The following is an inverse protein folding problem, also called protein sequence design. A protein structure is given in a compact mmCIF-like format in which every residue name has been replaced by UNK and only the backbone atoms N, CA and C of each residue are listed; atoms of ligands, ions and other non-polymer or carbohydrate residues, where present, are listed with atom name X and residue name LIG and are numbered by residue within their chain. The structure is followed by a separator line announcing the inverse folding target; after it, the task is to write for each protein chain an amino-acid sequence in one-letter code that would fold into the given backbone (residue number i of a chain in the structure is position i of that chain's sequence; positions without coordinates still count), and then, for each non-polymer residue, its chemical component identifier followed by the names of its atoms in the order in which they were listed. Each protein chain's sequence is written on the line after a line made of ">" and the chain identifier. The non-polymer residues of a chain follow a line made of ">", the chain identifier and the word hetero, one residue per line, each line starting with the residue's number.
data_IF_476516501914
#
_entry.id   IF_476516501914
#
_cell.length_a   1.000
_cell.length_b   1.000
_cell.length_c   1.000
_cell.angle_alpha   90.00
_cell.angle_beta   90.00
_cell.angle_gamma   90.00
#
_symmetry.space_group_name_H-M   'P 1'
#
loop_
_entity.id
_entity.type
_entity.pdbx_description
1 polymer ?
#
# COMPACT_ATOMS: atom_id res chain seq x y z
N UNK A 1 -47.43 31.17 -62.30
CA UNK A 1 -46.84 30.45 -60.92
C UNK A 1 -45.90 30.77 -60.58
N UNK A 2 -46.12 31.36 -58.87
CA UNK A 2 -44.83 31.16 -58.20
C UNK A 2 -44.58 30.57 -56.90
N UNK A 3 -44.22 29.16 -57.19
CA UNK A 3 -43.99 28.62 -56.03
C UNK A 3 -42.58 29.37 -55.65
N UNK A 4 -43.11 29.47 -54.14
CA UNK A 4 -42.31 30.08 -53.14
C UNK A 4 -41.69 28.59 -52.18
N UNK A 5 -40.62 28.55 -52.80
CA UNK A 5 -39.83 27.02 -51.89
C UNK A 5 -39.04 27.67 -50.95
N UNK A 6 -39.69 27.04 -49.65
CA UNK A 6 -39.32 27.55 -48.11
C UNK A 6 -37.85 27.17 -47.99
N UNK A 7 -37.50 28.18 -47.04
CA UNK A 7 -36.20 28.59 -46.78
C UNK A 7 -36.34 27.49 -44.79
N UNK A 8 -36.13 26.49 -44.72
CA UNK A 8 -35.41 25.95 -43.47
C UNK A 8 -35.05 24.94 -42.98
N UNK A 9 -33.27 24.65 -42.97
CA UNK A 9 -32.99 25.54 -41.22
C UNK A 9 -31.40 25.09 -41.44
N UNK A 10 -31.33 26.12 -40.87
CA UNK A 10 -29.67 26.24 -40.47
C UNK A 10 -29.66 25.81 -38.95
N UNK A 11 -28.83 24.62 -38.23
CA UNK A 11 -28.96 24.15 -37.23
C UNK A 11 -27.36 23.07 -36.91
N UNK A 12 -26.87 23.61 -36.82
CA UNK A 12 -25.28 23.25 -35.99
C UNK A 12 -24.96 21.94 -35.96
N UNK A 13 -23.26 22.09 -36.60
CA UNK A 13 -22.43 21.04 -36.93
C UNK A 13 -21.59 21.52 -35.74
N UNK A 14 -22.12 21.38 -34.37
CA UNK A 14 -21.40 20.78 -33.26
C UNK A 14 -20.70 19.52 -33.08
N UNK A 15 -19.40 19.35 -33.19
CA UNK A 15 -18.41 18.43 -33.11
C UNK A 15 -19.33 17.08 -32.41
N UNK A 16 -19.95 16.43 -33.20
CA UNK A 16 -20.37 15.11 -33.03
C UNK A 16 -19.53 14.25 -33.10
N UNK A 17 -19.11 12.99 -32.39
CA UNK A 17 -17.99 11.99 -32.18
C UNK A 17 -18.37 10.86 -32.74
N UNK A 18 -18.06 10.33 -33.26
CA UNK A 18 -18.34 9.31 -34.30
C UNK A 18 -17.65 8.00 -33.70
N UNK A 19 -16.79 8.19 -33.25
CA UNK A 19 -16.06 6.69 -32.99
C UNK A 19 -16.74 6.08 -31.82
N UNK A 20 -17.28 4.58 -31.93
CA UNK A 20 -17.85 3.80 -31.03
C UNK A 20 -16.89 2.19 -30.41
N UNK A 21 -17.71 1.41 -30.07
CA UNK A 21 -16.80 0.52 -29.64
C UNK A 21 -17.92 -0.46 -29.69
N UNK A 22 -17.32 -1.88 -28.94
CA UNK A 22 -18.14 -3.34 -28.78
C UNK A 22 -16.75 -3.95 -28.08
N UNK A 23 -17.41 -4.79 -27.56
CA UNK A 23 -16.83 -5.95 -26.69
C UNK A 23 -16.75 -6.84 -27.03
N UNK A 24 -15.63 -7.72 -27.23
CA UNK A 24 -14.75 -9.01 -28.07
C UNK A 24 -15.22 -10.15 -26.66
N UNK A 25 -15.51 -11.21 -26.65
CA UNK A 25 -15.56 -12.40 -26.24
C UNK A 25 -14.36 -12.34 -24.98
N UNK A 26 -13.46 -11.98 -25.76
CA UNK A 26 -12.32 -11.54 -24.70
C UNK A 26 -12.64 -10.43 -23.74
N UNK A 27 -13.27 -9.53 -23.87
CA UNK A 27 -13.64 -8.11 -23.33
C UNK A 27 -12.84 -7.06 -24.14
N UNK A 28 -11.86 -6.80 -24.67
CA UNK A 28 -11.11 -6.18 -25.60
C UNK A 28 -12.29 -5.02 -26.51
N UNK A 29 -11.98 -3.95 -26.52
CA UNK A 29 -12.64 -2.94 -27.47
C UNK A 29 -12.66 -2.99 -29.15
N UNK A 30 -13.01 -3.12 -29.28
CA UNK A 30 -13.55 -2.75 -30.89
C UNK A 30 -13.83 -1.69 -31.27
N UNK A 31 -13.00 -1.01 -31.75
CA UNK A 31 -13.87 0.09 -32.56
C UNK A 31 -14.52 0.37 -33.86
N UNK A 32 -14.97 0.73 -34.36
CA UNK A 32 -15.96 0.58 -35.39
C UNK A 32 -16.80 2.30 -35.52
N UNK A 33 -17.30 2.49 -36.50
CA UNK A 33 -18.30 3.77 -36.76
C UNK A 33 -19.63 3.35 -37.00
N UNK A 34 -19.99 2.32 -37.08
CA UNK A 34 -21.11 1.19 -37.43
C UNK A 34 -21.53 1.55 -35.90
N UNK A 35 -23.22 1.57 -36.59
CA UNK A 35 -24.31 1.97 -35.37
C UNK A 35 -24.30 0.25 -34.77
N UNK A 36 -24.25 -0.56 -35.15
CA UNK A 36 -24.23 -2.09 -35.14
C UNK A 36 -23.48 -2.90 -35.11
N UNK A 37 -23.03 -3.66 -34.36
CA UNK A 37 -21.65 -4.85 -33.64
C UNK A 37 -21.81 -5.96 -35.18
N UNK A 38 -21.23 -7.06 -35.08
CA UNK A 38 -21.31 -7.95 -35.86
C UNK A 38 -22.73 -9.24 -35.57
N UNK A 39 -22.96 -9.15 -34.24
CA UNK A 39 -23.69 -9.91 -33.58
C UNK A 39 -25.36 -9.17 -33.45
N UNK A 40 -25.53 -7.84 -33.95
CA UNK A 40 -26.80 -6.93 -34.00
C UNK A 40 -27.13 -6.24 -32.77
N UNK A 41 -25.56 -6.08 -31.74
CA UNK A 41 -25.96 -5.49 -30.58
C UNK A 41 -25.61 -4.17 -30.82
N UNK A 42 -26.18 -3.23 -30.21
CA UNK A 42 -25.95 -1.76 -30.02
C UNK A 42 -24.44 -1.08 -29.80
N UNK A 43 -24.07 -0.57 -30.84
CA UNK A 43 -22.51 0.14 -30.71
C UNK A 43 -22.83 0.97 -29.23
N UNK A 44 -21.20 1.14 -28.72
CA UNK A 44 -21.26 2.20 -27.32
C UNK A 44 -20.26 3.43 -28.03
N UNK A 45 -20.65 4.66 -27.43
CA UNK A 45 -19.51 5.70 -27.89
C UNK A 45 -17.93 5.30 -26.86
N UNK A 46 -17.35 5.50 -27.90
CA UNK A 46 -16.26 5.26 -27.42
C UNK A 46 -15.23 6.63 -26.16
N UNK A 47 -15.85 7.70 -26.42
CA UNK A 47 -15.99 8.48 -25.59
C UNK A 47 -16.21 8.38 -24.43
N UNK A 48 -15.86 8.69 -22.93
CA UNK A 48 -16.22 9.35 -21.91
C UNK A 48 -17.16 10.11 -21.91
N UNK A 49 -18.25 9.91 -20.87
CA UNK A 49 -19.36 10.85 -20.44
C UNK A 49 -18.67 12.54 -20.35
N UNK A 50 -19.14 13.63 -20.58
CA UNK A 50 -18.61 14.65 -20.54
C UNK A 50 -18.72 15.07 -18.99
N UNK A 51 -17.94 15.12 -17.77
CA UNK A 51 -17.77 15.84 -16.78
C UNK A 51 -18.58 17.22 -16.64
N UNK A 52 -19.50 17.75 -15.82
CA UNK A 52 -19.73 18.90 -14.95
C UNK A 52 -19.51 18.81 -13.46
N UNK A 53 -18.57 20.06 -12.91
CA UNK A 53 -18.43 20.16 -11.70
C UNK A 53 -19.74 20.29 -10.62
N UNK A 54 -20.85 20.90 -11.84
CA UNK A 54 -22.36 21.11 -11.06
C UNK A 54 -23.45 20.11 -11.27
N UNK A 55 -22.75 18.68 -11.17
CA UNK A 55 -23.30 17.40 -11.35
C UNK A 55 -24.50 17.18 -10.37
N UNK A 56 -25.75 17.41 -10.55
CA UNK A 56 -26.76 17.50 -9.55
C UNK A 56 -27.01 16.31 -9.49
N UNK A 57 -26.55 14.94 -10.44
CA UNK A 57 -27.04 13.66 -10.49
C UNK A 57 -26.08 12.43 -9.88
N UNK A 58 -24.75 13.62 -9.55
CA UNK A 58 -23.87 12.86 -8.71
C UNK A 58 -24.50 11.53 -7.50
N UNK A 59 -24.82 12.62 -7.24
CA UNK A 59 -25.20 11.88 -5.21
C UNK A 59 -26.57 10.35 -5.58
N UNK A 60 -26.83 10.52 -6.65
CA UNK A 60 -28.02 9.59 -7.25
C UNK A 60 -27.10 8.59 -7.34
N UNK A 61 -26.08 8.46 -8.52
CA UNK A 61 -24.98 8.15 -8.77
C UNK A 61 -24.11 6.95 -8.19
N UNK A 62 -23.89 8.08 -6.18
CA UNK A 62 -23.24 7.44 -5.51
C UNK A 62 -24.05 6.10 -5.15
N UNK A 63 -25.85 6.42 -4.70
CA UNK A 63 -26.61 5.45 -4.25
C UNK A 63 -27.25 4.40 -5.25
N UNK A 64 -27.45 4.68 -6.35
CA UNK A 64 -26.86 3.38 -6.96
C UNK A 64 -25.92 2.15 -6.92
N UNK A 65 -24.77 3.26 -6.94
CA UNK A 65 -23.37 2.19 -6.88
C UNK A 65 -23.25 1.63 -5.21
N UNK A 66 -23.82 2.27 -4.52
CA UNK A 66 -24.39 1.39 -2.82
C UNK A 66 -25.09 0.29 -3.31
N UNK A 67 -26.30 0.59 -3.58
CA UNK A 67 -27.43 -0.47 -3.68
C UNK A 67 -27.12 -1.62 -4.50
N UNK A 68 -26.22 -1.73 -5.51
CA UNK A 68 -25.79 -2.96 -6.52
C UNK A 68 -24.45 -3.38 -5.93
N UNK A 69 -23.43 -3.15 -4.59
CA UNK A 69 -22.78 -3.11 -4.15
C UNK A 69 -21.42 -2.99 -4.96
N UNK A 70 -21.38 -2.45 -5.89
CA UNK A 70 -20.19 -2.04 -7.28
C UNK A 70 -19.24 -1.38 -6.09
N UNK A 71 -19.66 -0.77 -4.83
CA UNK A 71 -18.15 0.15 -4.56
C UNK A 71 -17.62 -0.72 -3.38
N UNK A 72 -16.87 -2.16 -3.78
CA UNK A 72 -16.20 -2.75 -3.33
C UNK A 72 -15.01 -1.89 -2.45
N UNK A 73 -14.64 -0.75 -2.81
CA UNK A 73 -13.56 0.13 -2.60
C UNK A 73 -13.75 1.04 -1.66
N UNK A 74 -15.20 1.25 -1.47
CA UNK A 74 -15.50 1.89 -0.15
C UNK A 74 -15.46 2.21 1.15
N UNK A 75 -14.90 0.91 1.49
CA UNK A 75 -14.34 -0.09 3.27
C UNK A 75 -13.27 0.70 2.87
N UNK A 76 -12.07 0.65 2.30
CA UNK A 76 -10.91 1.81 2.51
C UNK A 76 -10.96 2.81 2.62
N UNK A 77 -11.89 3.39 2.31
CA UNK A 77 -12.19 5.13 2.51
C UNK A 77 -13.18 5.39 3.81
N UNK A 78 -14.27 4.54 3.97
CA UNK A 78 -14.57 4.70 5.24
C UNK A 78 -13.38 4.02 6.47
N UNK A 79 -12.56 3.34 6.09
CA UNK A 79 -11.25 2.69 7.38
C UNK A 79 -10.51 4.42 6.97
N UNK A 80 -10.18 4.47 6.23
CA UNK A 80 -9.37 5.78 6.52
C UNK A 80 -9.98 6.72 7.40
N UNK A 81 -10.93 7.20 6.51
CA UNK A 81 -11.61 8.30 7.70
C UNK A 81 -12.08 8.14 8.84
N UNK A 82 -12.38 6.64 9.32
CA UNK A 82 -12.66 6.39 10.65
C UNK A 82 -11.28 6.37 11.57
N UNK A 83 -10.13 6.08 10.92
CA UNK A 83 -8.92 6.31 11.34
C UNK A 83 -8.57 7.65 11.63
N UNK A 84 -8.77 8.06 10.92
CA UNK A 84 -8.33 10.22 10.66
C UNK A 84 -9.74 10.44 12.38
N UNK A 85 -10.97 9.91 12.40
CA UNK A 85 -11.67 10.48 13.19
C UNK A 85 -11.29 9.76 14.78
N UNK A 86 -10.55 8.39 14.56
CA UNK A 86 -10.17 7.72 15.97
C UNK A 86 -9.26 8.99 16.78
N UNK A 87 -8.30 9.10 16.00
CA UNK A 87 -6.87 9.71 16.51
C UNK A 87 -7.01 11.34 15.78
N UNK A 88 -7.77 12.45 16.46
CA UNK A 88 -7.41 13.57 16.52
C UNK A 88 -6.16 13.78 16.25
N UNK A 89 -5.70 15.14 15.90
CA UNK A 89 -4.41 15.62 15.73
C UNK A 89 -3.81 16.06 17.36
N UNK A 90 -2.53 15.73 17.93
CA UNK A 90 -2.35 15.62 19.55
C UNK A 90 -1.65 17.36 19.36
N UNK A 91 -2.35 18.12 20.28
CA UNK A 91 -2.37 19.72 20.29
C UNK A 91 -0.73 19.92 20.12
N UNK A 92 0.05 19.19 20.90
CA UNK A 92 1.24 19.16 21.08
C UNK A 92 2.60 19.41 19.99
N UNK A 93 3.68 19.97 20.23
CA UNK A 93 4.49 20.70 19.41
C UNK A 93 5.55 18.95 19.02
N UNK A 94 5.64 19.17 17.79
CA UNK A 94 6.25 17.81 17.52
C UNK A 94 6.88 17.27 18.33
N UNK A 95 8.19 18.52 18.69
CA UNK A 95 9.11 17.60 19.61
C UNK A 95 8.58 17.28 20.99
N UNK A 96 7.56 17.59 21.26
CA UNK A 96 7.31 16.43 22.56
C UNK A 96 6.61 15.56 22.41
N UNK A 97 5.97 15.46 21.31
CA UNK A 97 5.43 14.27 20.18
C UNK A 97 6.71 13.37 20.21
N UNK A 98 8.12 13.29 19.51
CA UNK A 98 8.80 12.70 19.05
C UNK A 98 9.61 12.19 20.74
N UNK A 99 9.84 13.04 21.72
CA UNK A 99 10.13 12.47 22.97
C UNK A 99 9.41 11.56 23.81
N UNK A 100 8.06 11.33 23.34
CA UNK A 100 6.87 10.77 23.70
C UNK A 100 7.30 9.25 23.01
N UNK A 101 7.42 9.57 21.23
CA UNK A 101 7.92 8.19 21.05
C UNK A 101 8.64 7.32 21.14
N UNK A 102 9.93 8.50 21.77
CA UNK A 102 10.92 7.76 21.63
C UNK A 102 11.34 7.01 23.47
N UNK A 103 10.36 7.14 24.30
CA UNK A 103 10.09 6.77 25.38
C UNK A 103 9.34 5.11 25.24
N UNK A 104 8.34 5.43 23.99
CA UNK A 104 7.56 4.10 23.91
C UNK A 104 8.53 3.45 23.58
N UNK A 105 8.92 3.42 22.60
CA UNK A 105 10.14 2.81 22.05
C UNK A 105 11.07 1.87 22.50
N UNK A 106 11.62 3.20 23.64
CA UNK A 106 12.14 2.21 24.62
C UNK A 106 12.12 1.04 25.33
N UNK A 107 10.91 1.58 25.79
CA UNK A 107 9.87 0.60 26.47
C UNK A 107 9.70 -0.77 25.62
N UNK A 108 9.02 -0.64 24.68
CA UNK A 108 8.70 -1.63 23.53
C UNK A 108 10.12 -2.47 23.51
N UNK A 109 11.36 -1.69 23.22
CA UNK A 109 12.48 -2.38 23.00
C UNK A 109 12.91 -3.40 24.23
N UNK A 110 13.00 -3.32 25.82
CA UNK A 110 13.33 -3.51 26.94
C UNK A 110 11.76 -5.26 26.92
N UNK A 111 10.80 -4.87 26.83
CA UNK A 111 10.05 -5.67 26.40
C UNK A 111 10.16 -6.71 25.60
N UNK A 112 10.19 -6.32 24.58
CA UNK A 112 10.92 -7.12 23.08
C UNK A 112 12.06 -8.26 23.19
N UNK A 113 13.36 -7.50 24.08
CA UNK A 113 14.12 -8.49 24.52
C UNK A 113 14.29 -9.26 25.44
N UNK A 114 13.33 -9.00 26.44
CA UNK A 114 12.87 -9.50 27.60
C UNK A 114 12.23 -10.93 26.75
N UNK A 115 10.98 -10.94 25.69
CA UNK A 115 10.31 -11.96 25.31
C UNK A 115 11.64 -12.84 24.20
N UNK A 116 12.07 -12.03 23.43
CA UNK A 116 13.16 -12.65 22.48
C UNK A 116 14.14 -13.46 23.84
N UNK A 117 14.69 -12.95 24.89
CA UNK A 117 15.46 -14.40 25.85
C UNK A 117 15.22 -14.37 26.40
N UNK A 118 13.37 -14.67 26.84
CA UNK A 118 12.88 -15.45 27.25
C UNK A 118 12.28 -16.66 26.30
N UNK A 119 12.04 -16.43 25.13
CA UNK A 119 12.12 -17.73 23.79
C UNK A 119 13.17 -18.18 24.05
N UNK A 120 14.51 -17.87 23.66
CA UNK A 120 15.48 -18.55 23.15
C UNK A 120 16.41 -19.17 24.75
N UNK A 121 15.90 -18.61 25.59
CA UNK A 121 16.54 -19.61 27.05
C UNK A 121 15.57 -20.68 27.39
N UNK A 122 14.19 -20.81 27.19
CA UNK A 122 13.20 -21.80 26.97
C UNK A 122 13.71 -22.82 25.61
N UNK A 123 14.24 -22.57 24.54
CA UNK A 123 14.77 -23.57 23.44
C UNK A 123 16.11 -24.43 23.84
N UNK A 124 16.95 -23.29 24.45
CA UNK A 124 18.85 -23.68 25.06
C UNK A 124 18.20 -24.83 26.18
N UNK A 125 17.30 -24.55 27.30
CA UNK A 125 16.77 -25.56 28.37
C UNK A 125 16.52 -26.24 27.36
N UNK A 126 15.27 -26.89 26.32
CA UNK A 126 14.81 -27.83 25.71
C UNK A 126 16.13 -28.63 25.47
N UNK A 127 17.12 -28.09 24.79
CA UNK A 127 17.86 -28.56 24.21
C UNK A 127 19.44 -29.24 25.03
N UNK A 128 19.03 -28.40 26.63
CA UNK A 128 19.71 -29.08 27.60
C UNK A 128 19.58 -30.27 28.14
N UNK A 129 18.21 -30.49 27.99
CA UNK A 129 17.33 -31.91 28.67
C UNK A 129 17.46 -32.76 27.64
N UNK A 130 17.70 -32.73 26.29
CA UNK A 130 17.73 -33.62 25.24
C UNK A 130 19.57 -34.59 24.68
N UNK A 131 20.30 -33.54 25.74
CA UNK A 131 21.42 -33.82 25.24
C UNK A 131 22.31 -33.60 26.52
N UNK A 132 22.11 -34.83 27.53
CA UNK A 132 22.82 -35.06 28.91
C UNK A 132 24.49 -35.41 28.84
N UNK A 133 24.84 -35.87 28.14
CA UNK A 133 26.73 -35.85 27.40
C UNK A 133 27.02 -34.80 27.12
N UNK A 134 26.73 -33.73 27.02
CA UNK A 134 27.46 -32.66 26.44
C UNK A 134 27.79 -31.76 27.74
N UNK A 135 26.84 -31.84 28.65
CA UNK A 135 27.17 -31.41 30.45
C UNK A 135 28.52 -32.06 30.51
N UNK A 136 29.39 -33.01 30.58
CA UNK A 136 30.47 -33.70 30.90
C UNK A 136 31.19 -32.49 29.69
N UNK A 137 31.21 -31.93 28.37
CA UNK A 137 32.31 -31.76 28.03
C UNK A 137 32.28 -30.16 27.94
N UNK A 138 31.26 -29.86 28.44
CA UNK A 138 31.17 -28.41 28.42
C UNK A 138 31.47 -27.67 30.24
N UNK A 139 31.43 -28.83 30.83
CA UNK A 139 32.58 -29.05 32.04
C UNK A 139 34.24 -28.72 31.94
N UNK A 140 34.13 -29.19 30.67
CA UNK A 140 35.97 -29.10 30.59
C UNK A 140 36.72 -27.97 29.73
N UNK A 141 35.71 -27.38 29.50
CA UNK A 141 35.85 -26.00 28.78
C UNK A 141 36.45 -25.05 29.78
N UNK A 142 37.60 -24.61 29.31
CA UNK A 142 38.40 -23.70 30.42
C UNK A 142 37.62 -21.91 29.71
N UNK A 143 37.34 -21.59 31.33
CA UNK A 143 36.57 -20.23 31.61
C UNK A 143 37.51 -19.52 31.02
N UNK A 144 38.12 -19.13 30.12
CA UNK A 144 38.57 -17.77 29.64
C UNK A 144 37.51 -16.76 29.35
N UNK A 145 37.63 -16.02 30.32
CA UNK A 145 36.63 -14.71 29.82
C UNK A 145 37.18 -14.02 28.94
N UNK A 146 35.54 -13.48 28.56
CA UNK A 146 36.05 -12.33 26.98
C UNK A 146 36.56 -11.87 26.92
N UNK A 147 36.97 -11.44 28.09
CA UNK A 147 38.30 -10.30 28.28
C UNK A 147 39.43 -10.58 27.95
N UNK A 148 39.78 -12.07 28.12
CA UNK A 148 41.13 -12.42 27.79
C UNK A 148 41.61 -12.35 26.15
N UNK A 149 40.58 -12.86 25.47
CA UNK A 149 40.45 -13.23 24.23
C UNK A 149 40.59 -11.54 23.14
N UNK A 150 40.11 -10.81 24.26
CA UNK A 150 40.19 -9.19 23.44
C UNK A 150 41.64 -8.16 23.45
N UNK A 151 42.58 -9.04 24.41
CA UNK A 151 43.52 -8.59 25.19
C UNK A 151 45.29 -8.86 24.70
N UNK A 152 44.79 -10.63 24.04
CA UNK A 152 45.49 -11.12 23.04
C UNK A 152 45.99 -10.41 21.80
N UNK A 153 44.65 -9.74 21.38
CA UNK A 153 44.97 -9.47 20.10
C UNK A 153 44.97 -7.51 19.61
N UNK A 154 45.58 -6.90 20.66
CA UNK A 154 45.98 -6.01 20.65
C UNK A 154 47.62 -5.29 20.53
N UNK A 155 48.32 -6.17 21.03
CA UNK A 155 49.72 -6.30 20.74
C UNK A 155 50.21 -6.67 19.65
N UNK A 156 51.21 -5.45 19.02
CA UNK A 156 52.28 -5.87 17.84
C UNK A 156 51.34 -5.40 16.24
N UNK A 157 50.95 -3.66 16.41
CA UNK A 157 51.07 -3.14 14.97
C UNK A 157 51.81 -1.85 15.57
N UNK A 158 52.84 -2.02 14.94
CA UNK A 158 53.80 -1.03 15.18
C UNK A 158 53.34 -0.04 13.79
N UNK A 159 53.02 0.63 13.86
CA UNK A 159 53.20 2.06 12.57
C UNK A 159 54.39 2.62 12.47
N UNK A 160 55.26 2.23 12.45
CA UNK A 160 56.78 2.93 12.57
C UNK A 160 57.39 2.59 11.02
N UNK A 161 56.69 3.36 9.81
CA UNK A 161 57.64 2.71 8.60
C UNK A 161 57.60 3.90 7.49
N UNK A 162 56.08 5.00 7.48
CA UNK A 162 55.04 5.57 6.27
C UNK A 162 56.35 6.92 6.05
N UNK A 163 57.35 7.62 7.00
CA UNK A 163 57.81 8.93 6.22
C UNK A 163 59.35 9.16 6.36
N UNK A 164 59.81 8.52 4.92
CA UNK A 164 60.84 8.69 4.06
C UNK A 164 60.92 8.89 2.93
#
# INVERSE_FOLDING_TARGET
>A
MRHRGAAFAAFGIFGVMYLKFYLDEEGNRIYTLKATDPQGRQTQSAHPARFSPEDKNSKYRIIIKKLFNMLIWEWRRKWRQYIRNRRPPSRLSYQQLTKGYTRVSFALFIVGWHVIGFVIWRKVEKLKKDNPQEKVLLSEIPQKGFMELSDEGKEDIDFEDIDR
#
